data_IF_722739163073
#
_entry.id   IF_722739163073
#
_cell.length_a   1.000
_cell.length_b   1.000
_cell.length_c   1.000
_cell.angle_alpha   90.00
_cell.angle_beta   90.00
_cell.angle_gamma   90.00
#
_symmetry.space_group_name_H-M   'P 1'
#
loop_
_entity.id
_entity.type
_entity.pdbx_description
1 polymer ?
#
# COMPACT_ATOMS: atom_id res chain seq x y z
N UNK A 1 6.50 8.76 -15.86
CA UNK A 1 5.22 9.96 -16.19
C UNK A 1 4.12 10.40 -15.47
N UNK A 2 3.00 9.28 -15.70
CA UNK A 2 1.53 9.16 -15.95
C UNK A 2 1.09 9.90 -14.33
N UNK A 3 2.41 9.30 -13.86
CA UNK A 3 1.81 9.91 -12.13
C UNK A 3 2.26 11.68 -11.76
N UNK A 4 3.04 12.00 -12.46
CA UNK A 4 3.37 13.17 -12.31
C UNK A 4 2.23 14.29 -13.21
N UNK A 5 2.16 13.64 -14.29
CA UNK A 5 1.02 14.09 -14.95
C UNK A 5 -0.71 13.98 -14.36
N UNK A 6 -0.70 13.28 -14.04
CA UNK A 6 -2.29 12.98 -13.46
C UNK A 6 -2.63 12.76 -12.03
N UNK A 7 -1.48 13.38 -10.98
CA UNK A 7 -1.80 12.24 -9.66
C UNK A 7 -2.21 11.20 -9.25
N UNK A 8 -1.59 10.75 -8.30
CA UNK A 8 -2.49 9.45 -7.67
C UNK A 8 -3.22 10.18 -6.64
N UNK A 9 -4.62 9.14 -6.09
CA UNK A 9 -5.07 9.09 -5.02
C UNK A 9 -5.48 7.74 -4.22
N UNK A 10 -4.74 7.82 -3.30
CA UNK A 10 -4.60 5.85 -2.41
C UNK A 10 -6.30 6.12 -2.00
N UNK A 11 -6.78 5.02 -1.51
CA UNK A 11 -8.38 5.17 -1.03
C UNK A 11 -8.54 4.05 -0.48
N UNK A 12 -7.47 4.02 0.68
CA UNK A 12 -7.98 2.61 1.56
C UNK A 12 -8.98 2.21 2.63
N UNK A 13 -9.75 2.05 2.47
CA UNK A 13 -10.89 1.89 3.47
C UNK A 13 -10.31 1.48 4.93
N UNK A 14 -10.98 1.98 6.33
CA UNK A 14 -10.86 1.63 7.20
C UNK A 14 -12.05 0.00 7.58
N UNK A 15 -10.96 -0.47 8.47
CA UNK A 15 -11.41 -2.10 8.66
C UNK A 15 -12.34 -2.62 10.28
N UNK A 16 -12.34 -1.00 10.74
CA UNK A 16 -12.46 -1.81 11.80
C UNK A 16 -13.67 -1.88 12.59
N UNK A 17 -14.80 -1.60 11.32
CA UNK A 17 -16.58 -1.61 11.37
C UNK A 17 -16.51 -3.43 10.86
N UNK A 18 -15.65 -3.96 10.32
CA UNK A 18 -15.25 -5.22 9.75
C UNK A 18 -15.05 -6.19 10.00
N UNK A 19 -13.89 -5.74 11.44
CA UNK A 19 -12.90 -7.11 11.42
C UNK A 19 -12.97 -6.16 12.79
N UNK A 20 -12.68 -7.23 14.15
CA UNK A 20 -12.08 -7.30 15.36
C UNK A 20 -10.83 -7.24 15.64
N UNK A 21 -10.31 -6.79 17.03
CA UNK A 21 -9.10 -6.36 17.02
C UNK A 21 -7.92 -7.85 17.23
N UNK A 22 -8.27 -8.89 17.46
CA UNK A 22 -7.24 -10.19 17.24
C UNK A 22 -7.35 -10.51 15.24
N UNK A 23 -8.40 -9.89 14.54
CA UNK A 23 -8.51 -10.13 13.12
C UNK A 23 -7.28 -8.97 12.69
N UNK A 24 -7.68 -7.43 12.71
CA UNK A 24 -6.78 -7.07 12.97
C UNK A 24 -5.02 -7.13 13.19
N UNK A 25 -4.70 -7.66 14.50
CA UNK A 25 -3.67 -8.15 15.12
C UNK A 25 -3.19 -9.04 14.22
N UNK A 26 -3.79 -10.20 13.74
CA UNK A 26 -3.53 -11.62 12.93
C UNK A 26 -3.05 -11.19 11.40
N UNK A 27 -3.90 -9.58 11.02
CA UNK A 27 -2.99 -9.09 9.84
C UNK A 27 -1.74 -8.18 9.60
N UNK A 28 -1.76 -7.53 11.07
CA UNK A 28 -0.41 -7.01 11.31
C UNK A 28 0.56 -8.12 11.73
N UNK A 29 0.50 -9.20 12.28
CA UNK A 29 1.47 -9.91 12.23
C UNK A 29 1.99 -10.66 10.77
N UNK A 30 1.13 -10.81 10.16
CA UNK A 30 1.02 -10.97 9.03
C UNK A 30 2.15 -10.47 7.77
N UNK A 31 1.86 -9.39 8.14
CA UNK A 31 2.11 -8.00 7.27
C UNK A 31 3.61 -7.72 7.72
N UNK A 32 3.54 -7.73 8.53
CA UNK A 32 5.46 -7.69 9.38
C UNK A 32 6.20 -8.51 8.78
N UNK A 33 5.59 -9.82 8.83
CA UNK A 33 6.68 -11.05 8.14
C UNK A 33 6.67 -11.15 6.63
N UNK A 34 5.52 -10.35 5.94
CA UNK A 34 5.18 -10.68 4.42
C UNK A 34 6.62 -9.92 3.96
N UNK A 35 7.01 -10.39 2.89
CA UNK A 35 8.28 -10.42 2.15
C UNK A 35 9.75 -10.20 3.11
N UNK A 36 9.80 -10.81 4.29
CA UNK A 36 10.97 -10.40 5.43
C UNK A 36 11.75 -11.88 5.02
N UNK A 37 11.17 -12.84 4.18
CA UNK A 37 11.61 -14.40 3.98
C UNK A 37 12.05 -15.51 4.98
N UNK A 38 11.15 -15.26 6.17
CA UNK A 38 10.71 -15.80 7.01
C UNK A 38 9.64 -16.89 6.37
N UNK A 39 9.99 -18.41 6.98
CA UNK A 39 9.27 -19.34 6.86
C UNK A 39 7.94 -19.86 7.04
N UNK A 40 7.01 -20.05 6.68
CA UNK A 40 5.46 -20.00 7.54
C UNK A 40 4.44 -18.70 7.55
N UNK A 41 5.57 -17.73 7.56
CA UNK A 41 4.42 -16.43 6.84
C UNK A 41 2.69 -16.93 6.07
N UNK A 42 2.64 -17.46 5.00
CA UNK A 42 2.11 -17.71 4.42
C UNK A 42 0.71 -18.45 5.11
N UNK A 43 1.04 -19.17 6.65
CA UNK A 43 1.00 -20.11 7.48
C UNK A 43 -0.49 -19.66 8.21
N UNK A 44 0.43 -17.75 8.27
CA UNK A 44 -0.45 -17.07 9.72
C UNK A 44 -2.00 -16.81 9.33
N UNK A 45 -2.82 -16.64 10.58
CA UNK A 45 -3.99 -16.57 10.48
C UNK A 45 -4.39 -15.53 9.69
N UNK A 46 -3.36 -13.79 9.52
CA UNK A 46 -3.74 -12.75 8.91
C UNK A 46 -3.79 -13.34 7.29
N UNK A 47 -3.14 -14.24 6.66
CA UNK A 47 -3.32 -14.28 5.26
C UNK A 47 -4.53 -14.83 4.65
N UNK A 48 -5.08 -15.56 5.84
CA UNK A 48 -6.72 -16.10 5.20
C UNK A 48 -7.53 -14.33 5.16
N UNK A 49 -7.36 -13.35 5.93
CA UNK A 49 -8.45 -12.43 5.93
C UNK A 49 -7.76 -11.65 4.75
N UNK A 50 -6.40 -11.59 4.50
CA UNK A 50 -5.80 -11.29 3.25
C UNK A 50 -6.17 -11.37 2.04
N UNK A 51 -6.43 -12.49 1.67
CA UNK A 51 -6.70 -13.29 0.29
C UNK A 51 -8.57 -12.84 0.44
N UNK A 52 -9.11 -12.71 1.53
CA UNK A 52 -10.43 -12.28 1.22
C UNK A 52 -11.16 -10.82 1.12
N UNK A 53 -10.07 -10.23 1.42
CA UNK A 53 -10.38 -8.41 1.86
C UNK A 53 -9.54 -7.78 0.91
N UNK A 54 -8.20 -8.05 1.14
CA UNK A 54 -7.02 -7.22 0.61
C UNK A 54 -6.67 -7.44 -1.07
N UNK A 55 -6.59 -8.33 -1.29
CA UNK A 55 -6.18 -9.08 -2.75
C UNK A 55 -6.83 -8.07 -3.74
N UNK A 56 -8.22 -7.67 -3.46
CA UNK A 56 -8.43 -6.97 -4.78
C UNK A 56 -8.04 -5.94 -5.39
N UNK A 57 -7.47 -5.30 -4.27
CA UNK A 57 -6.36 -3.97 -4.56
C UNK A 57 -4.76 -4.26 -4.27
N UNK A 58 -4.59 -5.32 -3.59
CA UNK A 58 -2.86 -5.19 -3.24
C UNK A 58 -2.52 -6.86 -4.05
N UNK A 59 -3.56 -7.04 -4.55
CA UNK A 59 -2.69 -8.23 -5.61
C UNK A 59 -2.83 -9.92 -4.58
N UNK A 60 -2.28 -10.69 -5.26
CA UNK A 60 -2.20 -11.88 -4.49
C UNK A 60 -0.68 -12.26 -3.88
N UNK A 61 0.11 -11.53 -4.91
CA UNK A 61 1.54 -11.60 -4.08
C UNK A 61 2.04 -10.06 -3.36
N UNK A 62 0.98 -9.05 -3.18
CA UNK A 62 1.01 -8.05 -2.26
C UNK A 62 1.80 -6.89 -3.57
N UNK A 63 1.65 -7.48 -4.97
CA UNK A 63 2.52 -6.70 -5.10
C UNK A 63 1.88 -5.01 -5.72
N UNK A 64 0.36 -4.43 -5.30
CA UNK A 64 -0.24 -3.64 -5.34
C UNK A 64 -0.68 -2.85 -6.45
N UNK A 65 -1.59 -1.96 -6.45
CA UNK A 65 -2.00 -1.48 -7.83
C UNK A 65 -1.78 -0.27 -7.84
N UNK A 66 -0.68 0.19 -8.93
CA UNK A 66 -0.56 1.77 -8.64
C UNK A 66 -1.34 2.87 -9.17
N UNK A 67 -2.68 2.22 -10.34
CA UNK A 67 -3.59 2.85 -10.87
C UNK A 67 -4.76 3.52 -9.55
N UNK A 68 -4.92 2.91 -8.31
CA UNK A 68 -5.62 2.96 -7.93
C UNK A 68 -4.54 3.32 -6.21
N UNK A 69 -3.53 3.65 -6.99
CA UNK A 69 -2.67 3.96 -5.43
C UNK A 69 -2.57 3.13 -4.17
N UNK A 70 -2.70 1.67 -4.86
CA UNK A 70 -2.81 0.82 -3.74
C UNK A 70 -0.77 0.36 -3.90
N UNK A 71 0.04 0.16 -2.51
CA UNK A 71 1.01 0.49 -2.87
C UNK A 71 1.34 -1.66 -2.37
N UNK A 72 2.66 -1.30 -2.81
CA UNK A 72 3.19 -2.95 -3.00
C UNK A 72 3.61 -3.04 -1.35
N UNK A 73 3.05 -4.30 -1.04
CA UNK A 73 3.15 -4.55 0.81
C UNK A 73 4.41 -5.23 0.68
N UNK A 74 4.79 -6.15 0.09
CA UNK A 74 6.39 -6.78 0.24
C UNK A 74 7.16 -6.02 -0.36
N UNK A 75 7.16 -4.94 -0.60
CA UNK A 75 8.61 -3.73 -0.74
C UNK A 75 8.68 -3.61 0.61
N UNK A 76 10.82 -3.11 0.71
CA UNK A 76 10.75 -2.40 1.52
C UNK A 76 10.39 -1.24 2.10
N UNK A 77 10.01 -0.12 1.27
CA UNK A 77 10.08 0.98 1.27
C UNK A 77 8.57 1.26 2.11
N UNK A 78 7.78 1.62 3.24
CA UNK A 78 6.45 2.21 3.80
C UNK A 78 6.41 3.39 3.89
N UNK A 79 5.85 4.38 3.60
CA UNK A 79 5.79 5.23 3.38
C UNK A 79 4.85 5.74 5.23
N UNK A 80 3.95 5.14 5.29
CA UNK A 80 3.68 5.20 6.83
C UNK A 80 4.37 4.20 7.84
N UNK A 81 4.98 3.46 7.25
CA UNK A 81 5.96 2.76 8.33
C UNK A 81 5.54 1.08 8.83
N UNK A 82 6.05 0.20 9.11
CA UNK A 82 5.90 -1.07 9.46
C UNK A 82 5.83 -1.54 10.76
N UNK A 83 5.38 -0.58 11.38
CA UNK A 83 5.35 -1.12 12.80
C UNK A 83 4.12 -1.61 13.32
N UNK A 84 3.91 -2.15 14.86
CA UNK A 84 2.90 -2.55 14.87
C UNK A 84 1.27 -1.43 15.17
N UNK A 85 1.52 -0.10 15.22
CA UNK A 85 1.14 0.48 16.15
C UNK A 85 0.49 1.06 14.61
N UNK A 86 1.78 1.81 13.42
CA UNK A 86 1.24 2.04 12.29
C UNK A 86 0.15 1.11 11.30
N UNK A 87 0.50 -0.08 11.22
CA UNK A 87 -0.09 -1.00 10.69
C UNK A 87 -1.50 -1.09 11.36
N UNK A 88 -1.51 -1.40 12.46
CA UNK A 88 -3.30 -1.16 13.15
C UNK A 88 -3.75 -0.02 13.08
N UNK A 89 -3.39 1.01 12.88
CA UNK A 89 -3.60 2.57 12.84
C UNK A 89 -4.33 2.56 11.11
N UNK A 90 -3.53 2.17 10.82
CA UNK A 90 -3.56 1.86 8.71
C UNK A 90 -5.06 0.88 8.74
N UNK A 91 -5.02 -0.54 9.38
CA UNK A 91 -6.03 -1.04 9.04
C UNK A 91 -7.26 -0.71 9.46
N UNK A 92 -7.23 0.13 11.00
CA UNK A 92 -8.38 0.70 11.63
C UNK A 92 -9.26 2.30 11.29
N UNK A 93 -8.43 2.59 10.35
CA UNK A 93 -8.83 3.96 10.07
C UNK A 93 -8.58 4.22 8.46
N UNK A 94 -7.88 3.55 7.62
CA UNK A 94 -7.77 3.39 6.71
C UNK A 94 -6.56 5.11 6.32
N UNK A 95 -6.28 4.70 4.86
CA UNK A 95 -5.55 5.92 4.33
C UNK A 95 -5.85 6.53 3.11
N UNK A 96 -5.93 7.70 3.01
CA UNK A 96 -6.22 8.94 1.66
C UNK A 96 -4.61 9.61 1.11
N UNK A 97 -3.89 8.94 0.64
CA UNK A 97 -3.16 9.90 0.71
C UNK A 97 -3.22 10.08 -0.89
N UNK A 98 -2.61 11.75 -1.61
CA UNK A 98 -2.91 12.42 -2.59
C UNK A 98 -1.55 12.70 -2.97
N UNK A 99 -1.25 12.56 -4.22
CA UNK A 99 -0.47 12.56 -5.20
C UNK A 99 -0.76 13.86 -6.15
N UNK A 100 -0.34 15.21 -5.72
CA UNK A 100 -1.36 15.96 -6.85
C UNK A 100 -1.18 15.78 -8.81
N UNK A 101 -1.84 16.41 -9.61
CA UNK A 101 -1.48 16.46 -11.01
C UNK A 101 -0.83 17.56 -10.93
N UNK A 102 0.01 16.74 -12.00
CA UNK A 102 1.11 18.73 -12.39
C UNK A 102 1.20 18.53 -13.42
N UNK A 103 0.20 18.13 -14.63
CA UNK A 103 0.17 18.04 -16.37
C UNK A 103 -0.23 19.43 -16.87
N UNK A 104 -0.88 20.48 -15.80
CA UNK A 104 -1.35 21.82 -16.17
C UNK A 104 -0.32 22.75 -15.58
N UNK A 105 1.03 22.35 -14.72
CA UNK A 105 1.56 23.44 -14.32
C UNK A 105 3.33 23.10 -14.38
N UNK A 106 3.56 22.01 -15.31
CA UNK A 106 4.73 21.59 -15.63
C UNK A 106 4.51 21.16 -17.37
N UNK A 107 5.73 21.65 -18.32
CA UNK A 107 6.11 21.17 -19.29
C UNK A 107 5.87 19.83 -19.57
N UNK A 108 6.21 18.88 -21.19
CA UNK A 108 6.54 17.97 -20.89
C UNK A 108 7.49 17.46 -20.83
N UNK A 109 8.39 18.58 -21.60
CA UNK A 109 10.30 18.35 -21.24
C UNK A 109 10.22 18.00 -19.92
N UNK A 110 9.60 19.75 -18.84
CA UNK A 110 10.06 19.15 -17.31
C UNK A 110 10.10 18.62 -16.88
N UNK A 111 8.18 17.33 -17.13
CA UNK A 111 8.31 16.09 -16.52
C UNK A 111 8.77 15.23 -16.97
N UNK A 112 9.40 15.06 -18.22
CA UNK A 112 9.96 13.88 -18.48
C UNK A 112 11.68 14.75 -17.86
N UNK A 113 12.07 15.51 -17.60
CA UNK A 113 13.43 15.93 -17.09
C UNK A 113 13.62 15.16 -15.24
N UNK A 114 12.25 15.64 -14.49
CA UNK A 114 12.14 15.10 -13.68
C UNK A 114 11.53 13.64 -13.29
N UNK A 115 11.19 13.08 -14.12
CA UNK A 115 11.27 11.57 -14.57
C UNK A 115 12.62 10.33 -14.62
N UNK A 116 12.94 11.74 -15.55
CA UNK A 116 14.56 10.95 -15.96
C UNK A 116 15.47 11.51 -14.57
N UNK A 117 14.99 12.18 -13.83
CA UNK A 117 16.11 12.22 -12.29
C UNK A 117 15.36 11.69 -11.29
N UNK A 118 14.17 10.91 -11.23
CA UNK A 118 13.95 9.81 -10.06
C UNK A 118 13.72 8.59 -11.10
N UNK A 119 14.47 8.07 -11.91
CA UNK A 119 14.55 7.00 -12.65
C UNK A 119 16.60 6.54 -12.62
N UNK A 120 16.56 7.22 -12.00
CA UNK A 120 18.41 6.92 -12.11
C UNK A 120 18.99 6.23 -10.59
#
# INVERSE_FOLDING_TARGET
>A
EESIRNGRRANMPGWSSSLNEDQISDLVSFLQQWGSGVEGTESLPGKQIYDRLCIGCHGIDGAGNINIGAPNLVDTVWFYGKTDESLTETLNNGRFGIMPAYGDRLTDVQIRLIVAWLTR
#
